data_IF_703694547518
#
_entry.id   IF_703694547518
#
_cell.length_a   1.000
_cell.length_b   1.000
_cell.length_c   1.000
_cell.angle_alpha   90.00
_cell.angle_beta   90.00
_cell.angle_gamma   90.00
#
_symmetry.space_group_name_H-M   'P 1'
#
loop_
_entity.id
_entity.type
_entity.pdbx_description
1 polymer ?
#
# COMPACT_ATOMS: atom_id res chain seq x y z
N UNK A 1 -1.53 -16.54 15.22
CA UNK A 1 -0.57 -16.47 15.81
C UNK A 1 0.27 -15.09 15.65
N UNK A 2 1.65 -14.88 16.33
CA UNK A 2 2.71 -13.70 15.94
C UNK A 2 2.95 -14.03 14.16
N UNK A 3 2.87 -13.08 13.37
CA UNK A 3 2.81 -12.30 12.70
C UNK A 3 1.94 -13.03 11.21
N UNK A 4 0.76 -13.67 11.75
CA UNK A 4 -0.25 -13.48 11.24
C UNK A 4 -1.00 -11.74 10.61
N UNK A 5 -1.27 -12.05 9.44
CA UNK A 5 -2.30 -10.99 9.07
C UNK A 5 -4.05 -10.76 9.43
N UNK A 6 -4.44 -9.91 9.81
CA UNK A 6 -5.99 -9.96 10.57
C UNK A 6 -6.56 -8.76 9.42
N UNK A 7 -7.59 -9.09 8.71
CA UNK A 7 -8.41 -8.17 8.30
C UNK A 7 -9.29 -7.42 9.31
N UNK A 8 -9.26 -5.93 9.12
CA UNK A 8 -10.55 -5.64 10.13
C UNK A 8 -11.20 -4.24 9.46
N UNK A 9 -12.40 -4.27 9.91
CA UNK A 9 -13.79 -3.60 9.28
C UNK A 9 -14.09 -1.86 10.41
N UNK A 10 -13.55 -0.76 9.97
CA UNK A 10 -13.89 -0.04 10.65
C UNK A 10 -15.41 0.57 10.53
N UNK A 11 -16.04 1.35 11.37
CA UNK A 11 -17.63 2.06 11.42
C UNK A 11 -17.95 2.30 10.25
N UNK A 12 -17.18 2.73 9.12
CA UNK A 12 -17.54 3.00 7.35
C UNK A 12 -17.10 1.91 6.72
N UNK A 13 -17.29 0.90 6.97
CA UNK A 13 -17.29 -0.73 6.28
C UNK A 13 -15.71 -0.83 5.78
N UNK A 14 -14.90 0.20 5.89
CA UNK A 14 -13.66 0.24 5.27
C UNK A 14 -12.77 -1.08 6.19
N UNK A 15 -12.08 -2.01 5.13
CA UNK A 15 -11.50 -3.04 5.85
C UNK A 15 -9.73 -2.77 5.17
N UNK A 16 -9.17 -2.70 6.46
CA UNK A 16 -7.68 -2.67 6.59
C UNK A 16 -7.12 -3.75 7.38
N UNK A 17 -5.61 -4.93 6.56
CA UNK A 17 -5.14 -5.38 7.11
C UNK A 17 -3.83 -5.23 8.25
N UNK A 18 -3.82 -5.84 9.60
CA UNK A 18 -2.95 -5.64 10.23
C UNK A 18 -2.30 -6.53 10.52
N UNK A 19 -0.74 -6.41 10.94
CA UNK A 19 0.33 -7.50 11.79
C UNK A 19 0.11 -7.58 12.86
N UNK A 20 -0.07 -9.30 13.52
CA UNK A 20 0.35 -9.49 14.68
C UNK A 20 1.67 -9.68 14.92
N UNK A 21 2.08 -8.32 15.84
CA UNK A 21 3.62 -8.49 16.24
C UNK A 21 3.89 -9.12 17.69
N UNK A 22 2.87 -8.91 18.67
CA UNK A 22 2.96 -9.32 20.15
C UNK A 22 1.67 -10.15 20.42
N UNK A 23 1.54 -11.78 20.90
CA UNK A 23 0.36 -12.12 21.51
C UNK A 23 0.77 -12.11 23.21
N UNK A 24 0.17 -11.67 24.07
CA UNK A 24 -0.07 -12.10 25.24
C UNK A 24 -1.23 -13.36 25.70
N UNK A 25 -1.66 -13.70 27.43
CA UNK A 25 -2.59 -14.25 27.79
C UNK A 25 -4.28 -13.79 27.26
N UNK A 26 -3.74 -12.67 27.45
CA UNK A 26 -5.21 -11.32 27.75
C UNK A 26 -5.17 -10.39 26.03
N UNK A 27 -3.93 -9.81 25.43
CA UNK A 27 -3.94 -9.12 24.28
C UNK A 27 -3.47 -9.27 23.27
N UNK A 28 -3.42 -8.72 22.42
CA UNK A 28 -2.46 -9.22 21.26
C UNK A 28 -2.33 -7.84 20.49
N UNK A 29 -0.93 -7.49 20.62
CA UNK A 29 -0.72 -6.42 19.83
C UNK A 29 -0.44 -6.04 18.03
N UNK A 30 -0.84 -5.52 17.24
CA UNK A 30 -1.51 -5.21 15.96
C UNK A 30 -0.32 -4.06 15.49
N UNK A 31 0.60 -4.17 14.22
CA UNK A 31 0.96 -3.11 13.62
C UNK A 31 -0.03 -2.51 12.37
N UNK A 32 -0.33 -1.68 12.37
CA UNK A 32 -1.24 -0.97 11.20
C UNK A 32 0.01 -0.23 10.26
N UNK A 33 1.32 0.01 10.50
CA UNK A 33 2.09 0.49 9.94
C UNK A 33 2.00 -0.03 8.06
N UNK A 34 2.32 0.75 7.02
CA UNK A 34 2.31 0.28 5.78
C UNK A 34 4.11 -0.20 5.98
N UNK A 35 4.01 -1.40 5.56
CA UNK A 35 5.27 -2.81 5.68
C UNK A 35 6.25 -1.97 5.16
N UNK A 36 6.78 -0.70 4.64
CA UNK A 36 8.08 -0.19 4.74
C UNK A 36 8.23 1.08 5.53
N UNK A 37 7.48 1.30 6.18
CA UNK A 37 7.40 2.35 7.21
C UNK A 37 8.74 2.11 8.31
N UNK A 38 9.76 3.54 8.14
CA UNK A 38 11.15 3.02 9.07
C UNK A 38 12.21 2.34 8.03
N UNK A 39 11.70 1.91 7.36
CA UNK A 39 12.84 1.43 6.73
C UNK A 39 13.60 2.08 5.76
N UNK A 40 14.90 2.16 5.54
CA UNK A 40 15.20 2.91 3.69
C UNK A 40 15.34 1.96 2.91
N UNK A 41 14.72 3.22 1.99
CA UNK A 41 14.63 2.20 0.72
C UNK A 41 15.27 2.81 -0.14
N UNK A 42 16.00 1.95 -1.19
CA UNK A 42 16.77 2.77 -2.43
C UNK A 42 16.26 2.39 -3.40
N UNK A 43 15.95 3.28 -4.26
CA UNK A 43 15.58 3.16 -5.77
C UNK A 43 16.73 3.73 -6.66
N UNK A 44 17.62 2.56 -7.24
CA UNK A 44 17.98 2.83 -8.66
C UNK A 44 17.24 3.03 -9.82
N UNK A 45 17.16 4.36 -10.58
CA UNK A 45 16.50 4.71 -11.18
C UNK A 45 16.85 4.87 -12.66
N UNK A 46 16.12 4.94 -13.71
CA UNK A 46 17.29 5.28 -15.10
C UNK A 46 15.68 6.21 -15.36
N UNK A 47 15.94 7.51 -16.11
CA UNK A 47 14.86 8.35 -16.65
C UNK A 47 15.17 8.08 -18.46
N UNK A 48 14.00 7.16 -18.74
CA UNK A 48 14.06 6.95 -20.25
C UNK A 48 13.04 7.78 -21.23
N UNK A 49 12.21 8.56 -20.75
CA UNK A 49 11.47 9.53 -21.44
C UNK A 49 11.15 10.66 -20.56
N UNK A 50 10.85 12.05 -20.84
CA UNK A 50 10.03 13.05 -20.66
C UNK A 50 9.47 13.67 -21.50
N UNK A 51 7.90 13.73 -21.51
CA UNK A 51 7.14 14.48 -22.05
C UNK A 51 6.39 15.03 -21.63
N UNK A 52 5.23 15.94 -21.64
CA UNK A 52 4.06 17.31 -21.43
C UNK A 52 3.12 15.62 -21.33
N UNK A 53 2.05 15.83 -20.03
CA UNK A 53 0.76 15.00 -20.12
C UNK A 53 -0.33 15.85 -20.90
N UNK A 54 -0.23 14.66 -21.21
CA UNK A 54 -2.67 14.74 -22.07
C UNK A 54 -3.60 15.23 -21.22
N UNK A 55 -4.07 15.89 -21.63
CA UNK A 55 -5.72 16.13 -20.93
C UNK A 55 -6.19 15.79 -19.87
N UNK A 56 -6.35 14.28 -20.34
CA UNK A 56 -6.78 13.03 -19.78
C UNK A 56 -6.11 12.52 -18.50
N UNK A 57 -4.55 12.38 -18.79
CA UNK A 57 -3.45 12.42 -17.48
C UNK A 57 -3.68 13.38 -16.42
N UNK A 58 -3.87 14.51 -16.87
CA UNK A 58 -3.86 15.62 -15.65
C UNK A 58 -5.51 15.82 -15.31
N UNK A 59 -6.84 14.71 -15.85
CA UNK A 59 -7.85 14.86 -15.34
C UNK A 59 -7.73 13.54 -14.43
N UNK A 60 -7.01 13.08 -14.61
CA UNK A 60 -6.81 11.34 -13.95
C UNK A 60 -5.56 12.01 -12.49
N UNK A 61 -4.94 12.59 -13.26
CA UNK A 61 -3.81 12.86 -11.48
C UNK A 61 -2.44 12.40 -11.99
N UNK A 62 -2.47 11.15 -13.25
CA UNK A 62 -1.58 11.22 -13.61
C UNK A 62 -1.00 9.89 -14.72
N UNK A 63 -0.49 9.45 -15.35
CA UNK A 63 -0.28 8.43 -16.21
C UNK A 63 -1.53 7.45 -16.19
N UNK A 64 -2.91 7.40 -16.92
CA UNK A 64 -3.29 5.53 -16.98
C UNK A 64 -2.90 4.19 -16.72
N UNK A 65 -1.78 4.30 -16.83
CA UNK A 65 -1.15 3.11 -17.04
C UNK A 65 -0.91 2.08 -15.69
N UNK A 66 -1.37 0.68 -15.89
CA UNK A 66 -1.01 -0.29 -14.33
C UNK A 66 0.32 0.16 -14.34
N UNK A 67 0.21 0.66 -13.16
CA UNK A 67 1.56 0.77 -12.05
C UNK A 67 2.50 -0.33 -12.44
N UNK A 68 3.63 -0.24 -11.55
CA UNK A 68 4.35 -1.82 -11.86
C UNK A 68 3.78 -3.00 -10.66
N UNK A 69 4.11 -4.19 -10.98
CA UNK A 69 3.65 -5.43 -10.55
C UNK A 69 4.50 -5.60 -8.93
N UNK A 70 4.19 -4.91 -8.17
CA UNK A 70 4.60 -4.94 -7.02
C UNK A 70 4.15 -6.19 -5.98
N UNK A 71 4.49 -7.09 -6.14
CA UNK A 71 3.73 -8.38 -5.52
C UNK A 71 3.47 -8.66 -3.99
N UNK A 72 3.76 -7.39 -3.52
CA UNK A 72 3.72 -6.93 -2.18
C UNK A 72 3.44 -5.05 -1.91
N UNK A 73 2.73 -4.59 -3.52
CA UNK A 73 2.12 -3.20 -3.26
C UNK A 73 0.92 -3.39 -3.46
N UNK A 74 0.18 -2.20 -2.68
CA UNK A 74 -1.62 -2.22 -2.68
C UNK A 74 -2.08 -2.06 -4.90
N UNK A 75 -2.32 -3.32 -5.00
CA UNK A 75 -2.39 -2.95 -6.77
C UNK A 75 -3.88 -1.37 -6.46
N UNK A 76 -3.18 -0.96 -7.29
CA UNK A 76 -3.66 0.61 -8.08
C UNK A 76 -5.70 0.27 -7.97
N UNK A 77 -5.87 -0.77 -8.16
CA UNK A 77 -7.48 -1.18 -8.15
C UNK A 77 -8.08 -1.21 -6.32
N UNK A 78 -7.18 -1.01 -5.83
CA UNK A 78 -7.67 -1.24 -4.25
C UNK A 78 -7.60 0.61 -3.51
N UNK A 79 -6.90 1.40 -3.90
CA UNK A 79 -7.11 2.67 -3.94
C UNK A 79 -7.64 3.58 -4.18
N UNK A 80 -8.70 2.71 -5.45
CA UNK A 80 -9.64 4.09 -6.18
C UNK A 80 -10.53 3.83 -6.06
N UNK A 81 -11.20 2.96 -4.91
CA UNK A 81 -13.02 2.50 -4.82
C UNK A 81 -13.28 3.01 -3.47
#
# INVERSE_FOLDING_TARGET
EVGTAILMENERGETKSFLVTRKDRKTITIDGNNPLCGREVIFKLEVLLVRDASEEEIAAGGKTEEGPDIETGPRIHEVLN
#
